data_IF_562792442852
#
_entry.id   IF_562792442852
#
_cell.length_a   1.000
_cell.length_b   1.000
_cell.length_c   1.000
_cell.angle_alpha   90.00
_cell.angle_beta   90.00
_cell.angle_gamma   90.00
#
_symmetry.space_group_name_H-M   'P 1'
#
loop_
_entity.id
_entity.type
_entity.pdbx_description
1 polymer ?
#
# COMPACT_ATOMS: atom_id res chain seq x y z
N UNK A 1 7.04 16.25 3.74
CA UNK A 1 6.19 15.81 1.80
C UNK A 1 5.53 14.00 2.86
N UNK A 2 4.14 13.92 2.39
CA UNK A 2 3.80 12.59 2.84
C UNK A 2 3.76 11.18 1.67
N UNK A 3 4.30 10.78 1.55
CA UNK A 3 4.32 9.72 0.92
C UNK A 3 4.25 7.84 1.18
N UNK A 4 3.09 7.82 0.45
CA UNK A 4 2.45 6.58 0.15
C UNK A 4 2.39 5.29 -0.41
N UNK A 5 2.90 4.22 -0.50
CA UNK A 5 3.65 3.00 -1.24
C UNK A 5 2.60 1.92 -1.02
N UNK A 6 1.59 1.83 -2.29
CA UNK A 6 0.89 1.07 -2.10
C UNK A 6 1.45 -0.53 -2.75
N UNK A 7 1.64 -1.35 -2.18
CA UNK A 7 1.98 -2.79 -2.98
C UNK A 7 1.22 -4.08 -2.78
N UNK A 8 0.46 -4.47 -3.11
CA UNK A 8 -0.62 -5.51 -2.71
C UNK A 8 0.25 -7.23 -2.68
N UNK A 9 0.90 -6.96 -3.62
CA UNK A 9 1.84 -8.48 -3.25
C UNK A 9 3.40 -8.33 -2.91
N UNK A 10 2.95 -8.12 -1.47
CA UNK A 10 3.99 -8.32 -0.42
C UNK A 10 4.59 -9.36 -0.02
N UNK A 11 5.03 -10.53 -0.77
CA UNK A 11 6.26 -11.07 -0.55
C UNK A 11 7.44 -10.69 0.56
N UNK A 12 8.36 -11.31 1.22
CA UNK A 12 9.17 -10.49 1.95
C UNK A 12 10.20 -10.43 1.34
N UNK A 13 10.58 -10.80 -0.14
CA UNK A 13 11.39 -9.78 -0.74
C UNK A 13 11.28 -8.74 -1.04
N UNK A 14 9.96 -8.07 -1.74
CA UNK A 14 9.24 -7.15 -2.19
C UNK A 14 9.20 -6.34 -1.21
N UNK A 15 9.09 -6.49 0.25
CA UNK A 15 9.18 -5.66 1.15
C UNK A 15 10.17 -4.88 1.68
N UNK A 16 11.50 -6.13 1.74
CA UNK A 16 13.06 -5.40 1.72
C UNK A 16 13.44 -4.64 0.82
N UNK A 17 12.93 -4.72 -0.32
CA UNK A 17 13.00 -3.78 -1.71
C UNK A 17 12.60 -2.47 -1.56
N UNK A 18 11.21 -2.56 -1.36
CA UNK A 18 10.37 -1.21 -1.70
C UNK A 18 10.79 -0.51 -0.17
N UNK A 19 11.00 -1.34 1.07
CA UNK A 19 11.31 -0.65 2.38
C UNK A 19 12.44 0.14 2.18
N UNK A 20 13.32 -0.27 1.72
CA UNK A 20 15.09 0.35 1.51
C UNK A 20 14.79 1.76 0.61
N UNK A 21 13.66 1.56 -0.75
CA UNK A 21 13.43 2.74 -1.24
C UNK A 21 13.06 4.11 -0.54
N UNK A 22 11.87 3.62 0.37
CA UNK A 22 11.64 4.25 1.38
C UNK A 22 12.65 4.65 2.17
N UNK A 23 12.57 3.84 2.81
CA UNK A 23 14.01 4.38 4.14
C UNK A 23 15.02 5.46 2.95
N UNK A 24 15.30 5.25 2.41
CA UNK A 24 16.15 5.78 1.34
C UNK A 24 15.77 7.82 1.07
N UNK A 25 14.01 7.24 1.13
CA UNK A 25 13.79 9.02 1.01
C UNK A 25 13.50 9.39 2.07
N UNK A 26 13.27 8.77 3.19
CA UNK A 26 12.61 8.81 4.78
C UNK A 26 14.49 10.08 5.10
N UNK A 27 15.88 9.03 5.16
CA UNK A 27 16.62 9.17 5.37
C UNK A 27 17.49 10.76 4.85
N UNK A 28 17.22 10.78 3.53
CA UNK A 28 17.88 11.60 2.82
C UNK A 28 17.16 13.11 2.11
N UNK A 29 15.94 12.82 1.97
CA UNK A 29 15.12 13.85 1.64
C UNK A 29 13.97 14.29 2.46
N UNK A 30 13.80 13.54 4.13
CA UNK A 30 13.26 14.07 5.21
C UNK A 30 11.74 13.72 4.89
N UNK A 31 11.00 12.55 3.79
CA UNK A 31 9.60 12.27 3.75
C UNK A 31 8.85 11.46 4.85
N UNK A 32 8.06 11.91 5.11
CA UNK A 32 7.13 10.85 5.82
C UNK A 32 6.10 9.97 4.67
N UNK A 33 6.78 8.68 5.18
CA UNK A 33 7.06 7.58 4.44
C UNK A 33 6.05 6.22 4.98
N UNK A 34 4.98 5.99 4.48
CA UNK A 34 3.86 5.12 4.67
C UNK A 34 4.00 3.82 3.69
N UNK A 35 4.31 2.40 4.05
CA UNK A 35 4.61 1.76 3.11
C UNK A 35 2.97 0.98 3.33
N UNK A 36 2.22 0.79 2.41
CA UNK A 36 0.55 -0.11 2.77
C UNK A 36 1.23 -1.35 1.79
N UNK A 37 0.60 -2.13 2.43
CA UNK A 37 0.41 -3.83 2.06
C UNK A 37 -0.31 -4.75 2.24
N UNK A 38 -1.10 -6.19 1.84
CA UNK A 38 -1.80 -6.70 2.48
C UNK A 38 -0.97 -7.83 3.33
N UNK A 39 -1.25 -8.22 4.55
CA UNK A 39 -0.59 -8.59 5.67
C UNK A 39 -0.28 -10.44 5.11
N UNK A 40 0.60 -10.60 4.90
CA UNK A 40 1.28 -11.91 4.39
C UNK A 40 2.18 -12.72 5.28
N UNK A 41 2.03 -13.33 6.64
CA UNK A 41 3.09 -13.64 7.20
C UNK A 41 3.44 -12.80 8.45
N UNK A 42 4.59 -12.93 9.07
CA UNK A 42 5.62 -12.32 9.46
C UNK A 42 6.67 -11.48 8.93
N UNK A 43 7.02 -10.25 9.50
CA UNK A 43 8.25 -9.43 8.40
C UNK A 43 9.43 -9.45 9.26
N UNK A 44 10.21 -10.32 9.86
CA UNK A 44 11.19 -10.24 10.68
C UNK A 44 12.11 -9.05 9.93
N UNK A 45 12.43 -8.23 9.14
CA UNK A 45 12.86 -7.77 8.59
C UNK A 45 12.79 -6.32 8.25
N UNK A 46 11.53 -5.91 8.33
CA UNK A 46 10.79 -4.78 8.69
C UNK A 46 11.48 -3.38 9.37
N UNK A 47 11.43 -3.95 11.20
CA UNK A 47 11.89 -2.91 11.95
C UNK A 47 14.12 -2.86 11.84
N UNK A 48 14.02 -3.88 11.29
CA UNK A 48 16.02 -3.53 10.95
C UNK A 48 16.09 -2.92 9.58
N UNK A 49 15.35 -3.32 8.76
CA UNK A 49 15.57 -2.37 7.40
C UNK A 49 14.76 -1.51 7.23
N UNK A 50 13.98 -0.75 7.59
CA UNK A 50 13.44 0.25 7.63
C UNK A 50 12.60 1.16 8.92
N UNK A 51 13.76 1.20 9.34
CA UNK A 51 13.51 1.75 11.05
C UNK A 51 12.42 3.08 10.31
N UNK A 52 11.72 3.32 11.12
CA UNK A 52 10.88 5.11 10.48
C UNK A 52 10.17 4.81 9.55
N UNK A 53 10.03 3.91 8.84
CA UNK A 53 9.11 3.78 7.51
C UNK A 53 7.34 2.90 8.48
N UNK A 54 6.45 4.01 8.03
CA UNK A 54 5.35 3.38 8.28
C UNK A 54 4.44 2.45 7.74
N UNK A 55 4.74 0.99 8.41
CA UNK A 55 3.98 0.04 7.83
C UNK A 55 2.37 -0.13 8.46
N UNK A 56 1.37 -0.40 7.12
CA UNK A 56 -0.20 -0.53 7.25
C UNK A 56 -0.39 -1.34 6.81
N UNK A 57 -1.26 -2.31 6.97
CA UNK A 57 -1.55 -3.58 6.22
C UNK A 57 -3.51 -3.19 5.99
N UNK A 58 -3.64 -3.86 5.02
CA UNK A 58 -4.86 -3.73 4.70
C UNK A 58 -5.08 -5.37 4.65
N UNK A 59 -6.35 -5.17 5.01
CA UNK A 59 -7.07 -7.13 5.51
C UNK A 59 -7.09 -7.47 3.89
N UNK A 60 -6.80 -8.11 3.34
CA UNK A 60 -7.71 -9.01 2.49
C UNK A 60 -9.45 -9.53 2.24
N UNK A 61 -9.84 -9.43 3.61
CA UNK A 61 -11.06 -9.76 3.88
C UNK A 61 -12.17 -8.60 4.21
N UNK A 62 -12.29 -8.52 2.75
CA UNK A 62 -13.44 -8.20 2.03
C UNK A 62 -13.31 -8.88 0.82
N UNK A 63 -14.03 -10.03 0.93
CA UNK A 63 -14.72 -10.86 -0.32
C UNK A 63 -15.98 -10.14 -0.15
N UNK A 64 -15.45 -9.17 -1.61
CA UNK A 64 -16.94 -8.87 -2.60
C UNK A 64 -17.81 -9.67 -2.45
N UNK A 65 -18.78 -9.28 -1.25
CA UNK A 65 -19.98 -10.01 -1.09
C UNK A 65 -20.51 -10.98 -2.65
N UNK A 66 -20.36 -12.14 -2.57
CA UNK A 66 -21.33 -12.85 -3.64
C UNK A 66 -21.77 -12.59 -5.00
N UNK A 67 -20.52 -11.41 -5.79
CA UNK A 67 -20.78 -11.08 -6.85
C UNK A 67 -19.72 -10.58 -7.70
N UNK A 68 -19.04 -11.45 -8.76
CA UNK A 68 -18.36 -11.45 -9.39
C UNK A 68 -17.57 -10.65 -9.13
N UNK A 69 -16.14 -10.84 -8.71
CA UNK A 69 -14.49 -9.89 -8.78
C UNK A 69 -14.26 -8.89 -9.35
N UNK A 70 -14.94 -8.54 -10.89
CA UNK A 70 -14.80 -7.78 -11.84
C UNK A 70 -15.85 -6.26 -12.22
N UNK A 71 -16.36 -6.81 -11.03
CA UNK A 71 -17.47 -5.51 -11.01
C UNK A 71 -17.05 -4.33 -9.87
N UNK A 72 -17.28 -3.37 -11.56
CA UNK A 72 -16.93 -2.19 -10.91
C UNK A 72 -17.16 -1.31 -9.60
N UNK A 73 -18.70 -1.91 -9.11
CA UNK A 73 -18.93 -1.71 -7.59
C UNK A 73 -18.23 -2.37 -6.59
N UNK A 74 -17.80 -3.49 -6.97
CA UNK A 74 -16.71 -4.52 -5.95
C UNK A 74 -15.09 -3.92 -6.06
N UNK A 75 -14.72 -3.28 -6.92
CA UNK A 75 -13.44 -2.27 -7.11
C UNK A 75 -13.79 -1.49 -5.95
N UNK A 76 -14.74 -0.48 -6.45
CA UNK A 76 -14.94 1.01 -5.88
C UNK A 76 -15.71 0.60 -3.95
N UNK A 77 -15.27 -0.47 -3.59
CA UNK A 77 -15.50 -0.96 -2.23
C UNK A 77 -14.37 -1.52 -1.78
N UNK A 78 -13.74 -2.25 -2.77
CA UNK A 78 -12.07 -2.95 -2.39
C UNK A 78 -11.36 -2.17 -1.11
N UNK A 79 -10.20 -3.14 -0.65
CA UNK A 79 -10.11 -2.55 1.02
C UNK A 79 -9.05 -1.12 0.50
N UNK A 80 -8.75 -1.15 -1.01
CA UNK A 80 -7.38 -0.37 -0.97
C UNK A 80 -8.61 0.93 -1.57
N UNK A 81 -9.51 1.30 -2.31
CA UNK A 81 -10.21 2.34 -2.30
C UNK A 81 -10.86 3.09 -1.47
N UNK A 82 -11.21 1.83 0.13
CA UNK A 82 -11.41 2.35 1.10
C UNK A 82 -10.44 2.87 2.11
N UNK A 83 -9.08 2.50 1.99
CA UNK A 83 -7.82 3.10 2.49
C UNK A 83 -7.95 4.47 1.91
N UNK A 84 -8.16 4.12 0.46
CA UNK A 84 -7.18 5.55 -0.15
C UNK A 84 -8.21 7.14 0.01
N UNK A 85 -9.76 6.30 0.30
CA UNK A 85 -11.15 7.29 0.93
C UNK A 85 -10.82 7.90 2.35
N UNK A 86 -10.42 7.45 3.30
CA UNK A 86 -9.99 7.22 4.58
C UNK A 86 -8.42 8.46 4.93
N UNK A 87 -7.58 8.07 4.07
CA UNK A 87 -6.64 8.77 4.41
C UNK A 87 -5.78 9.38 3.51
N UNK A 88 -6.81 9.71 2.33
CA UNK A 88 -6.31 10.84 0.98
C UNK A 88 -6.17 12.11 1.56
N UNK A 89 -6.83 12.60 2.30
CA UNK A 89 -5.83 13.96 2.82
C UNK A 89 -5.03 14.12 3.87
N UNK A 90 -4.21 12.42 3.94
CA UNK A 90 -3.15 12.47 4.41
C UNK A 90 -1.86 11.93 3.48
N UNK A 91 -2.00 12.27 2.03
CA UNK A 91 -1.08 11.31 0.72
C UNK A 91 -1.09 12.68 -0.17
N UNK A 92 0.08 13.04 -0.31
CA UNK A 92 0.84 13.76 -1.03
C UNK A 92 1.48 13.10 -1.75
N UNK A 93 2.07 12.17 -1.97
CA UNK A 93 2.39 11.46 -3.44
C UNK A 93 1.73 9.92 -3.30
N UNK A 94 1.17 9.27 -3.97
CA UNK A 94 0.84 8.22 -3.78
C UNK A 94 1.52 7.22 -4.90
N UNK A 95 2.04 5.88 -4.75
CA UNK A 95 2.87 5.41 -5.27
C UNK A 95 2.47 4.37 -5.24
N UNK A 96 1.42 3.76 -6.60
CA UNK A 96 1.15 2.69 -6.92
C UNK A 96 2.15 1.38 -7.56
N UNK A 97 2.26 0.33 -6.77
CA UNK A 97 2.74 -0.51 -7.56
C UNK A 97 2.16 -1.79 -7.47
N UNK A 98 2.37 -2.79 -8.36
CA UNK A 98 1.43 -3.72 -9.26
C UNK A 98 0.53 -3.15 -9.88
N UNK A 99 1.00 -2.53 -11.64
CA UNK A 99 -0.41 -2.47 -12.53
C UNK A 99 -1.50 -3.59 -12.77
N UNK A 100 -2.47 -3.41 -11.92
CA UNK A 100 -3.63 -4.23 -11.58
C UNK A 100 -4.82 -3.01 -13.03
N UNK A 101 -5.92 -3.53 -13.45
CA UNK A 101 -6.63 -2.53 -14.01
C UNK A 101 -7.63 -1.73 -13.11
N UNK A 102 -7.51 -2.37 -11.61
CA UNK A 102 -8.07 -1.69 -10.50
C UNK A 102 -6.94 -0.12 -10.57
N UNK A 103 -5.86 -0.36 -10.83
CA UNK A 103 -4.87 1.20 -10.63
C UNK A 103 -5.61 1.79 -11.28
N UNK A 104 -6.02 2.27 -12.12
CA UNK A 104 -6.67 3.12 -13.05
C UNK A 104 -7.74 3.56 -12.68
N UNK A 105 -8.77 3.51 -11.31
CA UNK A 105 -9.53 3.89 -10.75
C UNK A 105 -9.05 4.43 -9.57
N UNK A 106 -7.81 3.85 -9.23
CA UNK A 106 -7.42 4.78 -7.93
C UNK A 106 -6.48 6.07 -8.41
N UNK A 107 -6.38 6.53 -9.56
CA UNK A 107 -5.63 7.12 -10.64
C UNK A 107 -6.68 8.59 -11.11
N UNK A 108 -7.94 8.31 -10.41
CA UNK A 108 -9.08 9.09 -11.42
C UNK A 108 -9.48 10.11 -9.85
#
# INVERSE_FOLDING_TARGET
>A
MRLTLISLESKNVNLIKEGAFLYYLLKYFGYNVTFVCHKSGDYPYVETVVKGVNLKFIDRSTPALGKNPRSIGNILRGPVVNYLRKNSQMIDILHLIGFSKESLIYSL
#
